data_IF_082929746251
#
_entry.id   IF_082929746251
#
_cell.length_a   1.000
_cell.length_b   1.000
_cell.length_c   1.000
_cell.angle_alpha   90.00
_cell.angle_beta   90.00
_cell.angle_gamma   90.00
#
_symmetry.space_group_name_H-M   'P 1'
#
loop_
_entity.id
_entity.type
_entity.pdbx_description
1 polymer ?
#
# COMPACT_ATOMS: atom_id res chain seq x y z
N UNK A 1 -10.29 18.07 0.42
CA UNK A 1 -11.13 16.84 0.89
C UNK A 1 -9.89 15.71 0.42
N UNK A 2 -9.58 14.97 1.22
CA UNK A 2 -9.07 14.19 1.16
C UNK A 2 -9.99 12.28 1.11
N UNK A 3 -9.51 11.49 0.28
CA UNK A 3 -10.08 10.40 0.43
C UNK A 3 -8.83 9.56 0.44
N UNK A 4 -8.82 8.55 1.11
CA UNK A 4 -8.08 7.26 1.26
C UNK A 4 -8.50 5.76 0.91
N UNK A 5 -7.55 4.79 0.49
CA UNK A 5 -7.93 4.18 -0.44
C UNK A 5 -6.46 3.08 0.84
N UNK A 6 -7.05 2.05 1.52
CA UNK A 6 -6.02 1.34 2.10
C UNK A 6 -5.59 0.22 1.04
N UNK A 7 -6.43 -0.04 -0.35
CA UNK A 7 -5.84 -1.25 -1.16
C UNK A 7 -5.14 -0.59 -2.44
N UNK A 8 -4.12 -1.00 -2.99
CA UNK A 8 -4.38 -2.43 -2.93
C UNK A 8 -2.67 -2.79 -1.80
N UNK A 9 -2.73 -2.18 -1.36
CA UNK A 9 -1.57 -2.18 -0.22
C UNK A 9 -1.95 -3.85 0.90
N UNK A 10 -3.08 -3.99 1.27
CA UNK A 10 -3.25 -4.95 2.15
C UNK A 10 -3.35 -6.35 1.41
N UNK A 11 -4.18 -6.26 -0.07
CA UNK A 11 -3.57 -7.36 -1.03
C UNK A 11 -2.28 -7.63 -0.76
N UNK A 12 -1.62 -6.63 -1.53
CA UNK A 12 -0.26 -6.80 -2.02
C UNK A 12 0.42 -7.81 -0.62
N UNK A 13 0.22 -6.84 0.62
CA UNK A 13 1.22 -7.75 1.95
C UNK A 13 0.47 -9.02 2.21
N UNK A 14 -0.59 -9.01 2.06
CA UNK A 14 -1.35 -10.43 2.69
C UNK A 14 -0.78 -11.75 1.42
N UNK A 15 -0.63 -11.06 -0.07
CA UNK A 15 -0.32 -12.53 -1.01
C UNK A 15 0.58 -11.68 -2.18
N UNK A 16 1.30 -10.81 -1.68
CA UNK A 16 2.51 -10.37 -2.72
C UNK A 16 1.89 -9.62 -3.42
N UNK A 17 2.55 -8.56 -4.72
CA UNK A 17 2.56 -8.04 -5.65
C UNK A 17 2.03 -8.85 -6.63
N UNK A 18 2.28 -9.82 -6.83
CA UNK A 18 2.48 -10.47 -8.46
C UNK A 18 0.94 -11.48 -8.29
N UNK A 19 0.21 -11.31 -6.56
CA UNK A 19 -0.65 -12.10 -6.57
C UNK A 19 -1.91 -11.63 -7.82
N UNK A 20 -2.47 -12.43 -8.87
CA UNK A 20 -3.77 -12.65 -9.53
C UNK A 20 -4.43 -11.14 -8.28
N UNK A 21 -5.62 -11.83 -7.32
CA UNK A 21 -6.16 -11.00 -6.81
C UNK A 21 -6.01 -9.16 -6.64
N UNK A 22 -4.42 -9.00 -6.23
CA UNK A 22 -4.30 -7.45 -6.55
C UNK A 22 -5.05 -6.78 -7.84
N UNK A 23 -5.30 -7.43 -9.10
CA UNK A 23 -5.64 -7.23 -10.41
C UNK A 23 -6.94 -6.77 -10.31
N UNK A 24 -7.93 -8.03 -9.73
CA UNK A 24 -9.66 -7.73 -9.36
C UNK A 24 -9.68 -6.44 -7.91
N UNK A 25 -8.94 -6.31 -6.78
CA UNK A 25 -8.70 -5.41 -6.12
C UNK A 25 -8.31 -3.61 -7.14
N UNK A 26 -7.25 -3.80 -8.00
CA UNK A 26 -7.06 -2.58 -8.57
C UNK A 26 -8.31 -2.44 -9.41
N UNK A 27 -9.33 -3.12 -10.46
CA UNK A 27 -10.16 -2.68 -11.06
C UNK A 27 -11.53 -2.53 -10.32
N UNK A 28 -11.82 -2.96 -9.05
CA UNK A 28 -12.46 -2.31 -7.94
C UNK A 28 -12.16 -0.67 -7.46
N UNK A 29 -10.82 -0.40 -7.46
CA UNK A 29 -10.54 0.71 -7.52
C UNK A 29 -10.75 1.96 -8.67
N UNK A 30 -10.55 1.31 -9.71
CA UNK A 30 -10.87 1.80 -11.02
C UNK A 30 -12.13 2.25 -11.46
N UNK A 31 -12.90 1.51 -10.70
CA UNK A 31 -14.49 1.29 -10.95
C UNK A 31 -14.92 2.67 -9.59
N UNK A 32 -14.23 2.92 -8.53
CA UNK A 32 -14.99 3.82 -7.67
C UNK A 32 -14.20 5.00 -7.72
N UNK A 33 -13.14 4.88 -9.05
CA UNK A 33 -12.68 6.73 -9.67
C UNK A 33 -13.21 6.85 -10.31
N UNK A 34 -13.64 5.90 -11.54
CA UNK A 34 -14.75 6.39 -12.75
C UNK A 34 -16.49 6.64 -12.16
N UNK A 35 -16.69 6.12 -10.70
CA UNK A 35 -17.84 6.91 -10.80
C UNK A 35 -17.45 8.44 -9.80
N UNK A 36 -16.58 8.43 -9.23
CA UNK A 36 -16.16 10.01 -8.97
C UNK A 36 -16.24 10.80 -9.98
N UNK A 37 -15.44 10.12 -10.75
CA UNK A 37 -15.59 11.04 -12.82
C UNK A 37 -16.83 11.20 -13.03
N UNK A 38 -17.57 10.49 -12.91
CA UNK A 38 -18.97 10.39 -13.72
C UNK A 38 -19.77 11.48 -12.93
N UNK A 39 -19.79 11.34 -11.35
CA UNK A 39 -20.41 12.53 -10.58
C UNK A 39 -20.29 13.80 -10.59
N UNK A 40 -18.70 14.39 -10.83
CA UNK A 40 -18.27 15.38 -10.91
C UNK A 40 -18.17 15.88 -12.20
N UNK A 41 -18.94 15.14 -13.41
CA UNK A 41 -19.57 15.49 -14.80
C UNK A 41 -20.60 16.13 -14.62
N UNK A 42 -21.59 14.96 -14.16
CA UNK A 42 -23.38 15.41 -13.87
C UNK A 42 -23.24 16.24 -12.81
N UNK A 43 -22.06 17.05 -12.21
CA UNK A 43 -22.49 17.95 -11.06
C UNK A 43 -21.83 19.00 -12.04
N UNK A 44 -21.07 19.54 -13.02
CA UNK A 44 -20.83 20.17 -14.15
C UNK A 44 -19.89 20.99 -12.67
N UNK A 45 -19.04 20.05 -12.57
CA UNK A 45 -17.81 20.35 -11.69
C UNK A 45 -16.47 20.65 -12.28
N UNK A 46 -16.52 19.89 -13.78
CA UNK A 46 -15.19 19.45 -14.78
C UNK A 46 -14.32 20.49 -14.84
N UNK A 47 -14.88 21.92 -14.71
CA UNK A 47 -14.25 23.54 -15.03
C UNK A 47 -13.48 23.77 -13.99
N UNK A 48 -13.84 23.42 -12.62
CA UNK A 48 -13.60 23.91 -11.50
C UNK A 48 -13.24 23.15 -10.36
N UNK A 49 -12.99 21.54 -10.80
CA UNK A 49 -12.47 20.84 -9.61
C UNK A 49 -11.18 20.27 -10.41
N UNK A 50 -9.90 20.37 -9.49
CA UNK A 50 -9.25 19.75 -9.91
C UNK A 50 -8.78 18.16 -8.82
N UNK A 51 -8.69 16.69 -9.59
CA UNK A 51 -8.12 16.06 -9.21
C UNK A 51 -7.09 15.44 -9.02
N UNK A 52 -6.50 15.00 -8.02
CA UNK A 52 -5.13 14.69 -8.13
C UNK A 52 -4.99 13.49 -7.39
N UNK A 53 -4.90 11.88 -8.51
CA UNK A 53 -4.73 10.78 -7.95
C UNK A 53 -3.16 10.62 -7.59
N UNK A 54 -2.79 9.61 -6.32
CA UNK A 54 -1.38 9.29 -6.04
C UNK A 54 -1.08 7.99 -5.22
N UNK A 55 -0.15 7.97 -4.66
CA UNK A 55 -0.27 7.01 -3.84
C UNK A 55 1.50 7.25 -3.27
N UNK A 56 1.35 6.70 -2.36
CA UNK A 56 2.44 6.57 -1.32
C UNK A 56 3.65 5.99 -1.39
N UNK A 57 3.60 4.91 -1.70
CA UNK A 57 4.35 4.02 -2.30
C UNK A 57 4.21 3.09 -3.26
N UNK A 58 5.09 2.10 -3.88
CA UNK A 58 5.24 0.98 -4.60
C UNK A 58 4.89 -0.23 -3.48
N UNK A 59 5.46 -1.33 -4.34
CA UNK A 59 5.18 -2.80 -3.38
C UNK A 59 5.88 -4.22 -3.66
N UNK A 60 7.05 -4.58 -3.35
CA UNK A 60 7.97 -5.50 -4.04
C UNK A 60 8.09 -7.17 -2.96
N UNK A 61 8.29 -8.28 -3.43
CA UNK A 61 8.05 -9.60 -2.87
C UNK A 61 9.31 -9.62 -2.43
N UNK A 62 8.65 -10.55 -1.21
CA UNK A 62 9.44 -10.07 0.50
C UNK A 62 10.01 -11.54 0.25
N UNK A 63 10.99 -12.01 0.14
CA UNK A 63 11.49 -13.20 0.23
C UNK A 63 11.86 -14.00 1.62
N UNK A 64 11.52 -15.26 2.42
CA UNK A 64 11.75 -16.09 3.27
C UNK A 64 12.67 -16.70 3.26
N UNK A 65 13.25 -17.41 4.38
CA UNK A 65 13.76 -18.56 5.04
C UNK A 65 12.86 -19.79 3.97
N UNK A 66 13.44 -20.92 3.34
CA UNK A 66 14.81 -21.10 3.13
C UNK A 66 15.73 -20.32 1.79
N UNK A 67 14.59 -19.30 1.05
CA UNK A 67 15.41 -18.74 0.14
C UNK A 67 15.92 -17.77 0.03
N UNK A 68 15.96 -16.82 1.00
CA UNK A 68 16.85 -15.68 2.13
C UNK A 68 17.43 -16.47 2.94
N UNK A 69 18.86 -15.24 3.59
CA UNK A 69 19.05 -15.80 5.08
C UNK A 69 18.65 -14.39 5.49
N UNK A 70 17.97 -14.40 6.45
CA UNK A 70 17.17 -13.16 7.17
C UNK A 70 18.69 -13.02 8.37
N UNK A 71 18.28 -11.53 8.05
CA UNK A 71 19.26 -10.94 9.12
C UNK A 71 18.38 -10.69 10.49
N UNK A 72 18.52 -12.04 11.46
CA UNK A 72 18.12 -11.32 12.64
C UNK A 72 19.04 -11.27 13.57
N UNK A 73 19.15 -9.44 13.84
CA UNK A 73 19.53 -8.85 14.67
C UNK A 73 20.28 -9.17 15.85
N UNK A 74 19.53 -10.34 16.76
CA UNK A 74 19.54 -10.70 18.29
C UNK A 74 20.71 -12.06 17.88
N UNK A 75 21.48 -12.03 16.72
CA UNK A 75 22.56 -13.41 16.24
C UNK A 75 23.52 -11.96 16.63
N UNK A 76 23.81 -11.20 16.01
CA UNK A 76 25.06 -10.54 15.92
C UNK A 76 25.00 -9.13 17.32
N UNK A 77 23.67 -8.41 17.67
CA UNK A 77 23.93 -7.96 19.13
C UNK A 77 22.77 -8.22 20.24
N UNK A 78 22.98 -7.96 21.30
CA UNK A 78 22.36 -8.03 22.18
C UNK A 78 21.79 -7.03 22.62
N UNK A 79 20.50 -7.24 22.07
CA UNK A 79 19.25 -6.63 21.89
C UNK A 79 19.12 -6.04 23.58
N UNK A 80 18.86 -6.48 24.52
CA UNK A 80 17.91 -6.03 25.73
C UNK A 80 19.69 -5.40 26.44
N UNK A 81 20.39 -5.74 26.09
CA UNK A 81 22.03 -4.81 26.68
C UNK A 81 21.67 -3.47 26.41
N UNK A 82 21.17 -3.53 25.22
CA UNK A 82 21.79 -2.20 23.87
C UNK A 82 20.49 -1.15 23.98
N UNK A 83 19.36 -1.98 24.54
CA UNK A 83 17.81 -1.00 24.68
C UNK A 83 17.63 -1.08 25.95
N UNK A 84 18.24 -1.59 27.07
CA UNK A 84 18.58 -0.88 28.44
C UNK A 84 18.96 0.85 28.41
N UNK A 85 17.70 1.28 28.21
CA UNK A 85 18.11 3.10 28.53
C UNK A 85 18.56 3.02 29.76
N UNK A 86 19.07 3.12 30.86
CA UNK A 86 19.22 3.78 31.82
C UNK A 86 18.04 4.55 32.30
N UNK A 87 16.90 4.31 32.67
CA UNK A 87 15.80 4.50 33.49
C UNK A 87 16.30 5.58 34.86
#
# INVERSE_FOLDING_TARGET
>A
VTLYCGEPDNVGHAKGPDHPDRIKIIQQIDRTIGYLREAIEYHNLTDSLNVIITSDHGMTTIKKRPQVDEIILNRYLNLLKLASFEI
#
